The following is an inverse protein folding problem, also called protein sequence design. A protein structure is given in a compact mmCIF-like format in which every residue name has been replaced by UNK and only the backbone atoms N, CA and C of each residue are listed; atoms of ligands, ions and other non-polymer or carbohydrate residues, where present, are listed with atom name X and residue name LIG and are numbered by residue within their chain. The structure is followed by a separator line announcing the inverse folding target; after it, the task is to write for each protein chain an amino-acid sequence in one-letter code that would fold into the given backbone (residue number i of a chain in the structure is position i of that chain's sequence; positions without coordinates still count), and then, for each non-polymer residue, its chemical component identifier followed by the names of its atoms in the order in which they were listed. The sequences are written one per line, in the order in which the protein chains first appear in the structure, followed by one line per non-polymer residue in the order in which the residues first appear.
data_IF_545060852768
#
_entry.id   IF_545060852768
#
_cell.length_a   1.000
_cell.length_b   1.000
_cell.length_c   1.000
_cell.angle_alpha   90.00
_cell.angle_beta   90.00
_cell.angle_gamma   90.00
#
_symmetry.space_group_name_H-M   'P 1'
#
loop_
_entity.id
_entity.type
_entity.pdbx_description
1 polymer ?
#
# COMPACT_ATOMS: atom_id res chain seq x y z
N UNK A 1 10.51 -20.52 -21.66
CA UNK A 1 11.23 -19.41 -20.24
C UNK A 1 9.71 -19.01 -19.37
N UNK A 2 9.34 -20.23 -18.55
CA UNK A 2 8.18 -19.63 -17.45
C UNK A 2 8.64 -18.71 -16.31
N UNK A 3 7.73 -17.67 -16.33
CA UNK A 3 7.42 -16.60 -15.47
C UNK A 3 6.46 -17.11 -14.62
N UNK A 4 6.72 -17.46 -13.49
CA UNK A 4 5.59 -18.29 -12.29
C UNK A 4 5.14 -16.85 -11.62
N UNK A 5 4.29 -16.69 -11.33
CA UNK A 5 3.19 -15.44 -10.97
C UNK A 5 2.55 -16.03 -9.64
N UNK A 6 3.19 -15.75 -8.37
CA UNK A 6 2.46 -16.17 -7.39
C UNK A 6 1.79 -15.57 -6.61
N UNK A 7 0.53 -15.40 -7.10
CA UNK A 7 -0.61 -14.72 -7.11
C UNK A 7 -1.00 -13.98 -5.39
N UNK A 8 -0.83 -15.57 -4.75
CA UNK A 8 -1.72 -15.06 -3.43
C UNK A 8 -0.57 -14.73 -2.56
N UNK A 9 0.93 -14.90 -3.06
CA UNK A 9 1.62 -14.60 -2.27
C UNK A 9 2.34 -12.69 -2.55
N UNK A 10 1.84 -12.21 -4.07
CA UNK A 10 1.57 -10.85 -4.32
C UNK A 10 0.58 -10.24 -3.67
N UNK A 11 -0.54 -10.56 -3.26
CA UNK A 11 -1.38 -10.11 -2.79
C UNK A 11 -1.13 -9.93 -1.41
N UNK A 12 -1.01 -10.99 -0.65
CA UNK A 12 -0.49 -10.77 0.97
C UNK A 12 0.68 -9.45 0.87
N UNK A 13 1.52 -9.84 0.11
CA UNK A 13 2.25 -8.09 0.31
C UNK A 13 1.30 -7.09 -0.04
N UNK A 14 0.40 -6.90 -1.40
CA UNK A 14 -0.30 -5.93 -1.28
C UNK A 14 -0.74 -5.15 0.21
N UNK A 15 -1.62 -6.45 0.47
CA UNK A 15 -2.10 -6.74 1.87
C UNK A 15 -1.49 -5.90 2.98
N UNK A 16 0.17 -6.64 2.91
CA UNK A 16 1.27 -6.27 4.49
C UNK A 16 1.54 -4.41 3.93
N UNK A 17 1.41 -3.92 2.83
CA UNK A 17 1.95 -2.20 2.50
C UNK A 17 0.84 -1.53 3.14
N UNK A 18 -0.18 -2.07 2.72
CA UNK A 18 -2.03 -1.64 3.55
C UNK A 18 -2.27 -1.17 4.65
N UNK A 19 -1.65 -2.63 5.14
CA UNK A 19 -1.84 -2.13 6.85
C UNK A 19 -0.89 -2.00 7.25
N UNK A 20 0.42 -1.69 7.12
CA UNK A 20 1.26 -0.59 7.32
C UNK A 20 1.40 0.59 6.93
N UNK A 21 0.42 1.15 6.27
CA UNK A 21 -0.04 2.47 5.64
C UNK A 21 -1.01 2.66 7.01
N UNK A 22 -1.61 1.99 7.55
CA UNK A 22 -2.80 1.97 8.26
C UNK A 22 -2.01 2.54 9.64
N UNK A 23 -0.69 1.72 9.70
CA UNK A 23 0.23 2.20 10.99
C UNK A 23 0.67 3.54 11.12
N UNK A 24 1.14 3.40 9.68
CA UNK A 24 2.03 5.53 9.30
C UNK A 24 0.51 6.21 9.62
N UNK A 25 -0.62 6.10 9.40
CA UNK A 25 -1.76 6.89 9.43
C UNK A 25 -1.65 6.99 11.09
N UNK A 26 -1.45 6.54 11.79
CA UNK A 26 -1.63 6.71 13.47
C UNK A 26 -0.67 7.91 13.84
N UNK A 27 0.06 7.97 13.45
CA UNK A 27 1.50 8.62 13.76
C UNK A 27 0.59 9.90 13.73
N UNK A 28 0.18 10.95 12.89
CA UNK A 28 -0.71 11.90 12.99
C UNK A 28 -1.38 12.06 13.76
N UNK A 29 -2.30 11.02 14.25
CA UNK A 29 -3.38 11.04 15.56
C UNK A 29 -2.35 10.96 17.05
N UNK A 30 -1.63 10.03 16.82
CA UNK A 30 -0.73 10.21 18.14
C UNK A 30 0.40 11.04 18.44
N UNK A 31 0.53 12.25 17.53
CA UNK A 31 1.66 13.38 17.68
C UNK A 31 0.51 14.54 17.54
N UNK A 32 -0.77 14.20 17.76
CA UNK A 32 -1.62 15.80 17.32
C UNK A 32 -1.08 16.68 18.50
N UNK A 33 -0.74 16.78 19.38
CA UNK A 33 -0.27 17.69 20.71
C UNK A 33 0.66 17.64 21.29
N UNK A 34 1.57 18.89 21.36
CA UNK A 34 2.71 18.72 21.79
C UNK A 34 2.78 18.77 23.47
N UNK A 35 1.19 18.59 24.30
CA UNK A 35 1.68 18.59 25.41
C UNK A 35 2.10 19.62 26.51
N UNK A 36 2.47 19.59 27.53
CA UNK A 36 2.96 21.12 28.11
C UNK A 36 4.52 20.85 28.40
N UNK A 37 5.34 21.41 27.50
CA UNK A 37 6.54 21.61 27.26
C UNK A 37 7.13 22.88 27.39
N UNK A 38 6.45 23.83 28.21
CA UNK A 38 6.61 25.05 28.48
C UNK A 38 7.16 25.81 27.03
N UNK A 39 8.55 26.33 27.62
CA UNK A 39 9.71 27.11 26.64
C UNK A 39 9.31 26.57 25.45
N UNK A 40 9.56 25.41 25.43
CA UNK A 40 9.89 24.26 24.22
C UNK A 40 8.78 24.26 23.15
N UNK A 41 7.34 24.63 23.88
CA UNK A 41 6.40 24.25 22.56
C UNK A 41 6.41 25.17 21.46
N UNK A 42 6.76 25.81 20.71
CA UNK A 42 7.03 26.33 19.57
C UNK A 42 8.04 25.23 18.75
N UNK A 43 9.24 24.81 19.75
CA UNK A 43 10.28 24.07 18.81
C UNK A 43 9.46 22.40 18.87
N UNK A 44 8.59 22.31 19.71
CA UNK A 44 7.79 20.66 19.84
C UNK A 44 7.09 20.87 18.50
N UNK A 45 5.88 21.96 18.32
CA UNK A 45 5.26 21.82 17.55
C UNK A 45 5.55 21.58 16.29
N UNK A 46 6.79 22.49 15.53
CA UNK A 46 7.39 22.35 14.65
C UNK A 46 8.21 20.66 13.90
N UNK A 47 9.15 20.43 15.26
CA UNK A 47 8.88 18.94 15.46
C UNK A 47 7.90 17.76 15.17
N UNK A 48 6.56 18.49 15.41
CA UNK A 48 5.38 17.26 15.50
C UNK A 48 4.86 17.72 13.99
N UNK A 49 4.92 18.92 13.66
CA UNK A 49 4.46 19.27 12.26
C UNK A 49 5.27 18.40 10.93
N UNK A 50 6.87 18.49 11.50
CA UNK A 50 7.61 17.83 10.52
C UNK A 50 7.50 15.86 11.00
N UNK A 51 6.99 15.69 11.59
CA UNK A 51 6.45 13.89 11.77
C UNK A 51 5.29 13.76 11.15
N UNK A 52 4.57 14.83 11.49
CA UNK A 52 2.87 14.53 10.80
C UNK A 52 2.64 14.39 9.62
N UNK A 53 3.89 15.14 8.63
CA UNK A 53 4.02 15.43 7.42
C UNK A 53 4.74 14.11 6.90
N UNK A 54 5.63 13.81 7.34
CA UNK A 54 6.44 12.58 6.97
C UNK A 54 5.49 11.26 7.70
N UNK A 55 4.75 11.24 8.32
CA UNK A 55 3.87 10.16 8.41
C UNK A 55 2.66 10.30 7.68
N UNK A 56 2.30 11.50 7.08
CA UNK A 56 1.05 11.13 5.93
C UNK A 56 1.60 10.84 4.47
N UNK A 57 3.08 11.56 4.23
CA UNK A 57 3.57 10.93 2.81
C UNK A 57 3.88 9.57 3.25
N UNK A 58 4.63 9.29 4.05
CA UNK A 58 5.03 7.53 4.18
C UNK A 58 3.49 6.49 4.02
N UNK A 59 2.29 7.20 4.71
CA UNK A 59 0.98 6.28 4.48
C UNK A 59 0.83 6.23 3.09
N UNK A 60 0.81 7.84 2.33
CA UNK A 60 0.42 7.59 1.12
C UNK A 60 1.38 6.56 -0.07
N UNK A 61 2.13 7.05 0.14
CA UNK A 61 3.36 5.93 -0.54
C UNK A 61 2.87 4.52 -0.48
N UNK A 62 3.10 4.15 1.03
CA UNK A 62 2.83 2.63 1.27
C UNK A 62 1.79 2.04 0.64
N UNK A 63 0.31 2.77 0.54
CA UNK A 63 -0.60 3.03 0.27
C UNK A 63 -0.78 2.10 -1.30
N UNK A 64 -0.45 3.44 -1.97
CA UNK A 64 0.22 3.72 -3.53
C UNK A 64 0.86 2.36 -3.91
N UNK A 65 1.70 1.84 -3.11
CA UNK A 65 2.80 0.70 -3.48
C UNK A 65 1.98 -0.24 -3.55
N UNK A 66 0.81 -0.63 -2.66
CA UNK A 66 0.35 -1.54 -2.20
C UNK A 66 -0.89 -1.75 -3.18
N UNK A 67 -1.47 -0.85 -3.64
CA UNK A 67 -2.70 -0.71 -5.13
C UNK A 67 -1.67 -1.50 -6.23
N UNK A 68 -0.21 -0.79 -6.15
CA UNK A 68 0.13 -0.94 -7.58
C UNK A 68 0.56 -2.78 -7.74
N UNK A 69 1.21 -3.12 -6.59
CA UNK A 69 1.23 -4.45 -6.08
C UNK A 69 0.26 -5.39 -6.53
N UNK A 70 -0.94 -4.99 -5.82
CA UNK A 70 -2.26 -5.34 -5.91
C UNK A 70 -2.88 -5.67 -7.64
N UNK A 71 -2.47 -4.40 -8.26
CA UNK A 71 -2.98 -4.25 -9.39
C UNK A 71 -1.97 -5.17 -10.60
N UNK A 72 -0.89 -5.59 -10.64
CA UNK A 72 0.06 -6.32 -10.94
C UNK A 72 -0.52 -8.09 -11.19
N UNK A 73 -0.45 -8.08 -9.98
CA UNK A 73 -1.31 -9.36 -9.84
C UNK A 73 -2.83 -9.69 -10.22
N UNK A 74 -3.78 -9.05 -10.35
CA UNK A 74 -4.79 -8.91 -11.47
C UNK A 74 -4.25 -8.97 -12.38
N UNK A 75 -3.18 -8.19 -13.32
CA UNK A 75 -3.20 -7.84 -14.69
C UNK A 75 -2.87 -9.28 -14.84
N UNK A 76 -2.02 -9.66 -14.04
CA UNK A 76 -1.17 -11.60 -14.46
C UNK A 76 -2.43 -11.99 -14.61
N UNK A 77 -3.55 -12.26 -13.52
CA UNK A 77 -4.35 -13.27 -13.47
C UNK A 77 -5.15 -13.14 -14.99
N UNK A 78 -5.34 -11.77 -14.88
CA UNK A 78 -6.02 -11.54 -16.31
C UNK A 78 -5.13 -12.22 -17.58
N UNK A 79 -4.05 -11.56 -17.90
CA UNK A 79 -3.30 -12.03 -19.29
C UNK A 79 -3.50 -13.93 -18.73
N UNK A 80 -2.87 -14.83 -17.56
CA UNK A 80 -3.07 -16.12 -17.72
C UNK A 80 -4.58 -16.38 -17.90
N UNK A 81 -5.51 -15.86 -17.57
CA UNK A 81 -7.06 -16.28 -17.83
C UNK A 81 -7.32 -16.17 -19.58
N UNK A 82 -6.81 -14.84 -19.77
CA UNK A 82 -7.33 -14.85 -21.16
C UNK A 82 -6.48 -15.66 -22.66
N UNK A 83 -5.23 -16.00 -21.83
CA UNK A 83 -4.46 -16.97 -22.39
C UNK A 83 -4.88 -18.24 -22.66
N UNK A 84 -5.54 -18.90 -21.18
CA UNK A 84 -5.99 -20.10 -20.87
C UNK A 84 -7.22 -20.25 -21.58
N UNK A 85 -8.34 -19.55 -21.79
CA UNK A 85 -9.71 -18.92 -22.76
C UNK A 85 -9.25 -18.85 -24.13
N UNK A 86 -8.08 -19.17 -24.36
CA UNK A 86 -7.49 -19.05 -26.19
C UNK A 86 -8.94 -19.97 -26.69
N UNK A 87 -9.31 -19.03 -28.14
CA UNK A 87 -10.12 -19.19 -29.15
C UNK A 87 -10.45 -20.68 -29.56
N UNK A 88 -10.33 -21.56 -28.45
CA UNK A 88 -10.69 -23.22 -29.04
C UNK A 88 -12.35 -23.70 -28.50
N UNK A 89 -13.06 -22.78 -27.81
CA UNK A 89 -13.78 -23.33 -27.03
C UNK A 89 -15.50 -22.72 -28.02
N UNK A 90 -15.59 -22.65 -29.47
CA UNK A 90 -16.52 -22.48 -30.41
C UNK A 90 -16.16 -23.65 -30.87
N UNK A 91 -17.31 -25.02 -30.96
CA UNK A 91 -17.31 -25.90 -31.42
C UNK A 91 -17.18 -27.10 -31.26
N UNK A 92 -17.84 -27.67 -29.91
CA UNK A 92 -18.54 -29.01 -30.51
C UNK A 92 -19.71 -29.20 -29.61
N UNK A 93 -20.92 -29.03 -30.61
CA UNK A 93 -22.09 -28.86 -30.21
C UNK A 93 -23.10 -28.66 -31.94
#
# INVERSE_FOLDING_TARGET
MSIEMPAREVYGLANALRASAGTAQEFAVRLHEPGDVGPLSVAVEAFLDSHRTAGRALEGELQWLGDTVAAVADSWLTVDGTVLAGPGRARLG
#
